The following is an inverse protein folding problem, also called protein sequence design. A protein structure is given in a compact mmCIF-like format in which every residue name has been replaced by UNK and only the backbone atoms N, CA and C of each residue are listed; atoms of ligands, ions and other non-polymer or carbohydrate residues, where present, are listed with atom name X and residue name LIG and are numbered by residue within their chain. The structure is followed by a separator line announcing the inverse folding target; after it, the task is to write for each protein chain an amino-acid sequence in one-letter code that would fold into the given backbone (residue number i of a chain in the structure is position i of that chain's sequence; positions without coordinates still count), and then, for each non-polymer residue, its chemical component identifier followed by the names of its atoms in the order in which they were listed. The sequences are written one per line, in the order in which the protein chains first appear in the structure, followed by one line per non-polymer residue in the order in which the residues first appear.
data_IF_219913450615
#
_entry.id   IF_219913450615
#
_cell.length_a   1.000
_cell.length_b   1.000
_cell.length_c   1.000
_cell.angle_alpha   90.00
_cell.angle_beta   90.00
_cell.angle_gamma   90.00
#
_symmetry.space_group_name_H-M   'P 1'
#
loop_
_entity.id
_entity.type
_entity.pdbx_description
1 polymer ?
#
# COMPACT_ATOMS: atom_id res chain seq x y z
N UNK A 1 -9.60 21.72 15.21
CA UNK A 1 -8.89 21.57 16.39
C UNK A 1 -10.30 21.11 17.40
N UNK A 2 -9.75 20.76 18.60
CA UNK A 2 -11.09 20.71 19.62
C UNK A 2 -11.82 22.06 20.29
N UNK A 3 -13.05 22.23 20.16
CA UNK A 3 -13.64 23.19 20.44
C UNK A 3 -13.23 23.60 22.57
N UNK A 4 -13.97 24.62 22.84
CA UNK A 4 -14.28 24.98 23.55
C UNK A 4 -15.27 24.41 24.44
N UNK A 5 -16.06 24.39 23.79
CA UNK A 5 -17.29 23.85 24.30
C UNK A 5 -17.19 22.04 24.64
N UNK A 6 -16.49 21.43 23.77
CA UNK A 6 -15.57 19.97 23.88
C UNK A 6 -14.88 19.76 25.88
N UNK A 7 -14.16 20.82 25.55
CA UNK A 7 -13.24 21.07 26.64
C UNK A 7 -14.29 21.21 27.95
N UNK A 8 -15.11 22.16 28.09
CA UNK A 8 -16.15 22.71 28.98
C UNK A 8 -17.01 21.62 29.62
N UNK A 9 -17.21 20.24 28.38
CA UNK A 9 -17.54 19.53 28.66
C UNK A 9 -17.55 18.37 29.64
N UNK A 10 -15.53 18.37 29.45
CA UNK A 10 -14.87 17.15 29.67
C UNK A 10 -14.43 17.73 31.56
N UNK A 11 -14.46 19.05 31.43
CA UNK A 11 -13.85 19.68 32.87
C UNK A 11 -15.37 19.26 33.98
N UNK A 12 -16.34 19.84 32.95
CA UNK A 12 -17.95 19.62 34.29
C UNK A 12 -17.86 17.82 34.19
N UNK A 13 -17.45 16.69 33.60
CA UNK A 13 -17.83 15.50 33.29
C UNK A 13 -17.02 14.82 34.25
N UNK A 14 -15.46 15.03 34.20
CA UNK A 14 -14.55 14.69 35.01
C UNK A 14 -14.72 15.69 36.88
N UNK A 15 -15.42 16.28 36.87
CA UNK A 15 -15.71 17.00 38.37
C UNK A 15 -17.15 15.95 39.00
N UNK A 16 -18.15 15.91 37.75
CA UNK A 16 -19.03 14.71 38.09
C UNK A 16 -18.70 13.32 38.79
N UNK A 17 -18.06 12.94 37.65
CA UNK A 17 -17.16 11.61 38.08
C UNK A 17 -16.58 11.45 39.00
N UNK A 18 -15.44 12.11 39.39
CA UNK A 18 -14.81 12.49 40.66
C UNK A 18 -15.77 12.72 42.17
N UNK A 19 -16.62 13.56 42.07
CA UNK A 19 -17.91 13.18 43.26
C UNK A 19 -18.45 12.10 42.81
N UNK A 20 -18.98 11.19 42.38
CA UNK A 20 -19.36 9.88 42.30
C UNK A 20 -18.98 9.03 43.14
N UNK A 21 -17.26 9.13 42.43
CA UNK A 21 -16.23 8.05 42.81
C UNK A 21 -15.62 8.66 44.67
N UNK A 22 -15.83 9.82 45.53
CA UNK A 22 -15.46 9.78 46.56
C UNK A 22 -13.99 11.00 46.55
N UNK A 23 -13.43 10.78 45.18
CA UNK A 23 -12.16 11.78 44.59
C UNK A 23 -12.19 13.34 45.10
N UNK A 24 -11.09 13.64 45.72
CA UNK A 24 -11.05 15.02 45.84
C UNK A 24 -10.37 15.60 44.15
N UNK A 25 -11.35 16.47 43.79
CA UNK A 25 -11.53 17.44 42.87
C UNK A 25 -10.70 19.10 43.32
N UNK A 26 -9.74 18.72 42.75
CA UNK A 26 -8.89 19.90 43.10
C UNK A 26 -8.17 20.72 41.86
N UNK A 27 -9.03 21.07 40.96
CA UNK A 27 -8.61 21.49 39.39
C UNK A 27 -9.51 22.83 39.61
N UNK A 28 -9.03 24.20 39.25
CA UNK A 28 -9.83 24.87 39.36
C UNK A 28 -9.96 25.15 37.37
N UNK A 29 -10.57 26.03 36.55
CA UNK A 29 -10.61 26.28 35.63
C UNK A 29 -9.50 26.94 34.97
N UNK A 30 -9.04 27.65 35.62
CA UNK A 30 -7.65 28.12 34.80
C UNK A 30 -6.29 26.83 35.47
N UNK A 31 -6.65 25.96 36.08
CA UNK A 31 -5.73 24.65 36.20
C UNK A 31 -5.99 23.91 34.87
N UNK A 32 -7.21 24.00 34.47
CA UNK A 32 -7.72 23.12 33.61
C UNK A 32 -7.39 24.02 32.01
N UNK A 33 -7.77 25.11 31.81
CA UNK A 33 -6.80 26.00 30.55
C UNK A 33 -5.85 25.76 30.67
N UNK A 34 -4.66 25.54 31.65
CA UNK A 34 -3.65 25.23 31.54
C UNK A 34 -2.99 23.96 30.91
N UNK A 35 -3.68 22.87 31.51
CA UNK A 35 -3.41 21.66 31.04
C UNK A 35 -3.96 21.34 29.74
N UNK A 36 -5.07 22.16 29.22
CA UNK A 36 -5.13 22.23 27.86
C UNK A 36 -4.15 22.70 27.03
N UNK A 37 -3.25 24.07 27.49
CA UNK A 37 -2.44 25.05 26.74
C UNK A 37 -1.17 24.18 27.26
N UNK A 38 -0.88 23.17 27.97
CA UNK A 38 0.37 22.51 27.97
C UNK A 38 -0.11 21.26 26.85
N UNK A 39 -0.90 20.85 26.54
CA UNK A 39 -1.05 19.64 25.82
C UNK A 39 -1.09 19.87 24.63
N UNK A 40 -1.58 20.73 24.10
CA UNK A 40 -1.11 21.48 22.56
C UNK A 40 -2.00 20.94 21.59
N UNK A 41 -3.46 21.30 21.89
CA UNK A 41 -4.22 19.57 21.03
C UNK A 41 -3.86 18.45 21.19
N UNK A 42 -2.98 17.58 21.71
CA UNK A 42 -2.23 16.51 21.76
C UNK A 42 -2.14 15.46 22.76
N UNK A 43 -2.14 14.69 22.59
CA UNK A 43 -2.00 13.29 23.81
C UNK A 43 -0.91 13.89 24.57
N UNK A 44 -1.37 14.12 25.57
CA UNK A 44 0.15 14.01 26.58
C UNK A 44 1.24 12.51 26.63
N UNK A 45 0.79 11.70 26.94
CA UNK A 45 1.40 10.27 26.82
C UNK A 45 1.72 9.80 25.02
N UNK A 46 1.37 10.05 24.22
CA UNK A 46 0.91 9.43 22.98
C UNK A 46 1.94 10.26 21.48
N UNK A 47 2.11 11.40 22.09
CA UNK A 47 1.74 12.42 21.10
C UNK A 47 0.76 12.57 20.22
N UNK A 48 -0.41 11.70 20.12
CA UNK A 48 -1.23 11.97 19.21
C UNK A 48 -2.11 12.90 19.13
N UNK A 49 -2.23 13.55 17.79
CA UNK A 49 -3.51 14.43 17.77
C UNK A 49 -5.27 14.16 18.29
N UNK A 50 -5.60 15.10 19.14
CA UNK A 50 -6.80 14.90 19.47
C UNK A 50 -7.65 14.99 18.19
N UNK A 51 -8.93 13.71 18.11
CA UNK A 51 -10.02 13.85 16.83
C UNK A 51 -11.69 13.35 17.66
N UNK A 52 -12.10 14.03 17.08
CA UNK A 52 -13.70 13.77 17.85
C UNK A 52 -14.45 12.53 16.49
N UNK A 53 -13.40 12.17 15.93
CA UNK A 53 -14.28 10.89 15.23
C UNK A 53 -14.48 10.15 15.67
N UNK A 54 -15.69 9.47 15.19
CA UNK A 54 -16.58 7.77 15.51
C UNK A 54 -15.42 6.38 14.69
N UNK A 55 -15.09 5.71 15.84
CA UNK A 55 -14.35 4.22 15.40
C UNK A 55 -15.37 3.45 15.30
N UNK A 56 -16.43 3.05 14.64
CA UNK A 56 -17.59 2.15 14.64
C UNK A 56 -17.80 1.95 16.24
N UNK A 57 -17.78 2.98 17.19
CA UNK A 57 -18.36 2.90 19.12
C UNK A 57 -18.81 4.39 19.89
N UNK A 58 -19.71 3.96 20.05
CA UNK A 58 -20.03 5.06 20.99
C UNK A 58 -18.95 6.37 21.36
N UNK A 59 -17.94 5.79 21.92
CA UNK A 59 -16.57 6.30 22.52
C UNK A 59 -15.78 6.73 20.81
N UNK A 60 -15.16 7.77 20.87
CA UNK A 60 -14.20 8.46 20.35
C UNK A 60 -12.86 8.38 20.62
N UNK A 61 -12.34 7.18 20.51
CA UNK A 61 -10.82 7.12 21.00
C UNK A 61 -9.62 7.76 20.65
N UNK A 62 -9.86 8.96 19.78
CA UNK A 62 -8.88 9.93 20.30
C UNK A 62 -9.36 10.44 20.61
N UNK A 63 -10.95 11.04 21.16
CA UNK A 63 -10.90 12.18 21.53
C UNK A 63 -10.29 12.57 22.90
N UNK A 64 -10.25 13.75 23.62
CA UNK A 64 -9.78 14.11 24.91
C UNK A 64 -10.46 13.76 26.38
N UNK A 65 -9.40 13.32 27.00
CA UNK A 65 -9.67 12.40 28.37
C UNK A 65 -8.77 12.78 29.78
N UNK A 66 -9.61 13.24 30.55
CA UNK A 66 -8.12 13.54 31.77
C UNK A 66 -7.93 11.87 32.60
N UNK A 67 -6.48 11.95 32.63
CA UNK A 67 -6.15 11.01 33.04
C UNK A 67 -5.24 10.81 34.61
N UNK A 68 -5.63 10.28 35.65
CA UNK A 68 -4.69 10.86 36.82
C UNK A 68 -3.67 9.75 36.60
N UNK A 69 -1.93 10.13 36.93
CA UNK A 69 -0.83 9.78 37.10
C UNK A 69 -0.62 9.22 37.93
N UNK A 70 -1.25 9.78 39.27
CA UNK A 70 -1.51 8.53 40.31
C UNK A 70 -2.69 8.18 40.73
N UNK A 71 -3.51 7.17 40.56
CA UNK A 71 -4.51 6.34 40.99
C UNK A 71 -5.14 6.79 42.37
N UNK A 72 -4.20 6.92 43.40
CA UNK A 72 -4.00 6.99 45.13
C UNK A 72 -4.56 8.63 44.92
N UNK A 73 -4.45 9.44 44.09
CA UNK A 73 -4.10 10.83 44.15
C UNK A 73 -5.90 11.27 43.52
N UNK A 74 -6.20 12.65 44.00
CA UNK A 74 -7.50 12.74 43.58
C UNK A 74 -6.78 13.63 41.77
N UNK A 75 -7.68 14.77 41.77
CA UNK A 75 -7.83 15.53 40.46
C UNK A 75 -6.94 16.79 40.88
N UNK A 76 -5.95 16.95 41.00
CA UNK A 76 -4.84 18.00 41.13
C UNK A 76 -3.78 18.54 39.61
N UNK A 77 -3.54 19.85 39.43
CA UNK A 77 -2.91 19.92 38.44
C UNK A 77 -1.34 19.27 38.26
N UNK A 78 -0.45 18.75 38.94
CA UNK A 78 0.20 17.73 38.81
C UNK A 78 0.21 16.33 39.02
N UNK A 79 -0.80 16.00 39.35
CA UNK A 79 -1.72 14.43 39.12
C UNK A 79 -2.09 14.27 38.03
N UNK A 80 -2.95 15.07 37.16
CA UNK A 80 -3.52 15.01 36.05
C UNK A 80 -2.61 15.49 34.87
N UNK A 81 -3.18 14.74 33.31
CA UNK A 81 -2.81 14.92 32.43
C UNK A 81 -3.71 14.54 31.15
N UNK A 82 -3.89 15.35 29.96
CA UNK A 82 -5.07 15.01 28.85
C UNK A 82 -4.16 14.46 27.69
N UNK A 83 -4.95 13.39 27.67
CA UNK A 83 -4.99 12.02 26.97
C UNK A 83 -5.92 11.49 26.52
N UNK A 84 -5.38 10.51 25.04
CA UNK A 84 -6.84 9.78 24.26
C UNK A 84 -7.50 9.24 25.06
N UNK A 85 -8.92 8.62 24.84
CA UNK A 85 -9.58 7.89 25.73
C UNK A 85 -9.01 6.63 25.29
N UNK A 86 -8.20 6.05 24.51
CA UNK A 86 -7.91 4.91 24.25
C UNK A 86 -6.64 4.81 25.20
N UNK A 87 -6.17 5.64 25.07
CA UNK A 87 -4.90 6.12 25.82
C UNK A 87 -5.09 5.84 27.53
N UNK A 88 -5.97 6.53 27.67
CA UNK A 88 -6.75 6.35 29.32
C UNK A 88 -6.98 5.18 29.63
N UNK A 89 -7.73 4.36 28.59
CA UNK A 89 -8.29 3.13 29.10
C UNK A 89 -7.03 1.71 28.92
N UNK A 90 -5.95 2.22 28.03
CA UNK A 90 -5.29 1.36 27.81
C UNK A 90 -4.12 1.67 29.30
N UNK A 91 -4.11 2.71 29.82
CA UNK A 91 -3.39 2.92 31.31
C UNK A 91 -4.56 2.28 32.32
N UNK A 92 -5.16 2.39 32.51
CA UNK A 92 -5.98 2.00 33.71
C UNK A 92 -4.89 1.81 35.15
N UNK A 93 -5.67 1.10 35.75
CA UNK A 93 -4.90 0.68 36.91
C UNK A 93 -3.36 0.21 36.72
N UNK A 94 -2.83 -0.10 35.39
CA UNK A 94 -1.92 -0.91 35.26
C UNK A 94 -1.12 0.43 35.46
N UNK A 95 -0.85 1.62 34.66
CA UNK A 95 -0.38 2.88 34.34
C UNK A 95 0.57 2.08 33.07
N UNK A 96 1.82 3.10 33.00
CA UNK A 96 2.68 3.26 31.36
C UNK A 96 3.47 2.05 31.15
N UNK A 97 3.85 1.19 31.77
CA UNK A 97 4.65 0.04 31.89
C UNK A 97 4.33 -1.27 31.20
N UNK A 98 2.92 -2.22 31.39
CA UNK A 98 2.54 -2.73 30.11
C UNK A 98 2.16 -2.15 29.14
N UNK A 99 1.82 -0.78 29.12
CA UNK A 99 1.32 -0.08 27.61
C UNK A 99 2.66 0.01 26.70
N UNK A 100 3.82 0.45 27.34
CA UNK A 100 4.83 0.38 26.46
C UNK A 100 4.79 -0.79 26.34
N UNK A 101 5.22 -1.69 26.65
CA UNK A 101 5.59 -3.52 26.77
C UNK A 101 4.87 -3.88 25.26
N UNK A 102 3.51 -3.50 25.64
CA UNK A 102 2.91 -3.94 24.64
C UNK A 102 3.07 -3.29 23.36
N UNK A 103 3.09 -1.46 23.16
CA UNK A 103 3.03 -1.25 22.31
C UNK A 103 4.56 -1.51 21.28
N UNK A 104 5.26 -2.15 21.83
CA UNK A 104 6.85 -2.39 21.86
C UNK A 104 6.66 -3.69 20.81
N UNK A 105 6.17 -4.84 21.62
CA UNK A 105 5.46 -5.73 21.18
C UNK A 105 4.68 -5.91 19.60
N UNK A 106 3.62 -4.60 19.68
CA UNK A 106 3.34 -4.28 18.25
C UNK A 106 3.97 -3.96 17.20
N UNK A 107 4.96 -3.54 17.29
CA UNK A 107 5.71 -2.19 16.48
C UNK A 107 6.60 -3.26 15.72
N UNK A 108 7.61 -4.25 16.83
CA UNK A 108 8.07 -5.50 16.74
C UNK A 108 7.37 -6.41 15.62
N UNK A 109 6.64 -6.49 15.52
CA UNK A 109 5.27 -7.71 15.33
C UNK A 109 4.94 -7.45 13.58
N UNK A 110 4.52 -6.26 13.45
CA UNK A 110 4.55 -5.36 12.34
C UNK A 110 5.62 -5.20 11.13
N UNK A 111 7.08 -4.96 11.77
CA UNK A 111 7.91 -4.75 10.82
C UNK A 111 8.53 -6.13 10.43
N UNK A 112 8.31 -7.11 11.36
CA UNK A 112 8.53 -8.59 10.95
C UNK A 112 7.46 -9.21 10.18
N UNK A 113 6.11 -8.74 10.25
CA UNK A 113 4.93 -9.21 9.23
C UNK A 113 5.28 -8.10 7.83
N UNK A 114 6.22 -7.60 8.09
CA UNK A 114 6.52 -6.08 6.76
C UNK A 114 7.45 -7.29 5.81
N UNK A 115 8.77 -7.29 6.71
CA UNK A 115 9.71 -8.11 6.30
C UNK A 115 8.93 -9.28 5.46
N UNK A 116 8.63 -10.17 6.38
CA UNK A 116 8.09 -11.42 5.56
C UNK A 116 7.14 -11.21 4.30
N UNK A 117 5.86 -10.21 3.93
CA UNK A 117 5.53 -9.95 3.46
C UNK A 117 6.37 -9.42 2.03
N UNK A 118 7.39 -8.59 2.08
CA UNK A 118 8.16 -8.37 1.27
C UNK A 118 9.18 -9.08 0.94
N UNK A 119 9.31 -10.10 1.57
CA UNK A 119 10.53 -11.13 1.35
C UNK A 119 9.26 -12.05 0.45
N UNK A 120 8.42 -12.82 0.70
CA UNK A 120 7.53 -13.29 -0.14
C UNK A 120 6.95 -12.76 -1.70
N UNK A 121 6.99 -11.59 -1.86
CA UNK A 121 6.95 -11.03 -2.76
C UNK A 121 7.94 -10.93 -3.66
N UNK A 122 9.20 -10.32 -2.98
CA UNK A 122 10.26 -10.57 -4.04
C UNK A 122 10.74 -11.92 -4.58
N UNK A 123 10.55 -13.34 -3.92
CA UNK A 123 10.47 -14.39 -4.59
C UNK A 123 9.53 -14.88 -5.76
N UNK A 124 8.42 -14.13 -5.47
CA UNK A 124 7.46 -13.93 -6.46
C UNK A 124 7.43 -13.50 -7.72
N UNK A 125 8.31 -12.49 -7.45
CA UNK A 125 9.19 -11.18 -8.80
C UNK A 125 10.33 -12.66 -9.14
N UNK A 126 11.12 -12.74 -8.42
CA UNK A 126 12.10 -13.64 -9.29
C UNK A 126 11.63 -14.86 -9.84
N UNK A 127 10.70 -15.31 -9.14
CA UNK A 127 9.98 -16.30 -10.31
C UNK A 127 9.21 -16.06 -11.27
N UNK A 128 8.92 -14.93 -11.14
CA UNK A 128 7.85 -14.45 -12.57
C UNK A 128 9.07 -14.10 -13.46
N UNK A 129 10.16 -13.50 -13.18
CA UNK A 129 11.51 -12.97 -14.21
C UNK A 129 11.62 -14.27 -14.54
N UNK A 130 12.27 -15.00 -14.03
CA UNK A 130 12.21 -16.48 -14.73
C UNK A 130 11.54 -17.44 -15.68
N UNK A 131 10.57 -16.95 -15.33
CA UNK A 131 9.58 -17.33 -16.12
C UNK A 131 9.33 -16.49 -17.93
N UNK A 132 9.32 -15.84 -17.39
CA UNK A 132 9.51 -14.84 -18.56
C UNK A 132 10.59 -14.60 -19.20
N UNK A 133 12.03 -15.10 -18.76
CA UNK A 133 13.14 -15.56 -19.60
C UNK A 133 13.16 -16.85 -20.14
N UNK A 134 12.50 -17.90 -20.04
CA UNK A 134 11.98 -18.68 -20.43
C UNK A 134 11.46 -18.49 -21.46
N UNK A 135 9.83 -18.00 -21.23
CA UNK A 135 9.46 -17.62 -22.61
C UNK A 135 10.04 -16.81 -23.95
N UNK A 136 10.73 -16.01 -23.49
CA UNK A 136 11.69 -15.06 -24.12
C UNK A 136 12.63 -15.91 -24.96
N UNK A 137 13.28 -16.99 -24.36
CA UNK A 137 14.53 -18.14 -25.29
C UNK A 137 13.54 -18.98 -25.46
N UNK A 138 12.49 -19.08 -25.69
CA UNK A 138 11.62 -20.05 -26.58
C UNK A 138 10.79 -19.55 -27.91
N UNK A 139 10.58 -18.05 -27.63
CA UNK A 139 10.10 -17.38 -28.79
C UNK A 139 11.25 -17.22 -29.75
N UNK A 140 12.78 -16.96 -28.93
CA UNK A 140 13.37 -16.88 -30.23
C UNK A 140 14.13 -18.15 -30.70
N UNK A 141 13.55 -18.83 -29.81
CA UNK A 141 14.34 -20.50 -30.60
C UNK A 141 13.23 -20.81 -32.17
N UNK A 142 11.86 -20.15 -31.98
CA UNK A 142 10.66 -20.42 -32.85
C UNK A 142 10.95 -19.34 -33.87
N UNK A 143 11.48 -18.15 -33.70
CA UNK A 143 11.84 -17.06 -34.69
C UNK A 143 13.07 -17.85 -35.23
N UNK A 144 13.95 -18.36 -34.54
CA UNK A 144 15.29 -18.92 -35.87
C UNK A 144 14.93 -20.44 -36.49
N UNK A 145 14.08 -20.91 -35.97
CA UNK A 145 13.36 -22.23 -36.71
C UNK A 145 12.39 -21.86 -37.79
N UNK A 146 11.60 -20.89 -37.66
CA UNK A 146 11.09 -20.54 -39.16
C UNK A 146 11.65 -19.96 -39.92
N UNK A 147 12.97 -18.88 -39.61
CA UNK A 147 13.96 -18.20 -40.50
C UNK A 147 14.75 -19.12 -41.00
N UNK A 148 14.81 -20.37 -40.35
CA UNK A 148 15.69 -21.64 -41.13
C UNK A 148 15.07 -22.35 -41.94
N UNK A 149 13.38 -22.70 -42.07
CA UNK A 149 12.47 -23.08 -42.62
C UNK A 149 12.55 -22.03 -44.04
N UNK A 150 12.29 -20.98 -44.02
CA UNK A 150 12.11 -19.94 -45.06
C UNK A 150 13.99 -19.99 -45.99
N UNK A 151 15.13 -19.90 -45.15
CA UNK A 151 15.82 -20.29 -45.81
C UNK A 151 16.11 -21.85 -47.03
N UNK A 152 15.34 -22.71 -45.86
CA UNK A 152 16.02 -24.16 -46.80
C UNK A 152 14.47 -24.47 -48.04
N UNK A 153 13.68 -23.64 -48.04
CA UNK A 153 12.36 -23.38 -48.76
C UNK A 153 13.15 -22.86 -49.95
N UNK A 154 13.66 -21.76 -49.61
CA UNK A 154 14.59 -21.64 -50.78
C UNK A 154 15.89 -21.79 -51.81
N UNK A 155 16.14 -22.85 -50.77
CA UNK A 155 16.84 -24.27 -51.53
C UNK A 155 16.81 -25.07 -52.18
N UNK A 156 15.20 -25.26 -52.32
CA UNK A 156 14.73 -26.35 -53.16
C UNK A 156 13.45 -25.59 -53.79
N UNK A 157 13.59 -25.19 -54.59
CA UNK A 157 12.66 -24.69 -55.98
C UNK A 157 12.07 -23.97 -55.91
N UNK A 158 11.92 -22.88 -55.62
CA UNK A 158 10.84 -21.84 -55.88
C UNK A 158 11.42 -20.45 -55.95
N UNK A 159 10.79 -19.84 -56.79
CA UNK A 159 11.39 -18.27 -57.30
C UNK A 159 12.24 -17.50 -56.17
N UNK A 160 13.44 -16.62 -56.94
CA UNK A 160 13.88 -15.52 -55.84
C UNK A 160 12.91 -14.62 -55.79
N UNK A 161 12.67 -14.57 -53.73
CA UNK A 161 11.76 -13.56 -53.20
C UNK A 161 12.55 -12.33 -53.38
N UNK A 162 12.56 -11.47 -53.17
CA UNK A 162 13.02 -10.03 -52.82
C UNK A 162 12.11 -8.34 -52.71
N UNK A 163 12.52 -7.96 -51.57
CA UNK A 163 12.32 -6.67 -51.13
C UNK A 163 12.53 -5.60 -52.19
N UNK A 164 11.38 -4.94 -52.99
CA UNK A 164 11.79 -3.69 -53.78
C UNK A 164 11.81 -2.69 -52.93
N UNK A 165 12.58 -1.37 -53.79
CA UNK A 165 13.08 0.01 -52.94
C UNK A 165 11.70 0.67 -52.67
N UNK A 166 10.22 0.35 -53.32
CA UNK A 166 8.80 0.72 -52.94
C UNK A 166 8.49 -0.03 -51.55
N UNK A 167 9.29 -1.30 -51.22
CA UNK A 167 8.80 -1.62 -49.89
C UNK A 167 7.94 -2.62 -50.11
N UNK A 168 7.78 -2.68 -51.27
CA UNK A 168 7.00 -4.23 -51.72
C UNK A 168 6.97 -5.47 -52.06
N UNK A 169 7.45 -6.33 -51.08
CA UNK A 169 7.81 -7.89 -51.77
C UNK A 169 7.37 -8.37 -52.63
N UNK A 170 8.18 -8.91 -53.47
CA UNK A 170 8.09 -9.18 -55.24
C UNK A 170 8.61 -11.12 -55.35
N UNK A 171 7.90 -11.80 -55.41
CA UNK A 171 8.38 -12.61 -56.48
C UNK A 171 7.85 -13.18 -57.63
N UNK A 172 8.92 -13.71 -58.72
CA UNK A 172 9.13 -14.36 -60.10
C UNK A 172 8.55 -16.39 -60.02
N UNK A 173 7.61 -15.89 -60.67
CA UNK A 173 7.02 -17.63 -60.89
C UNK A 173 6.46 -17.67 -62.26
N UNK A 174 6.60 -19.19 -62.48
CA UNK A 174 5.87 -19.73 -63.69
C UNK A 174 4.02 -20.38 -63.57
N UNK A 175 3.76 -19.88 -64.43
CA UNK A 175 2.50 -20.11 -64.53
C UNK A 175 2.18 -20.24 -66.18
N UNK A 176 1.21 -21.31 -66.38
CA UNK A 176 1.00 -22.09 -67.70
C UNK A 176 2.22 -21.40 -68.86
N UNK A 177 3.03 -21.78 -68.76
CA UNK A 177 4.12 -21.53 -69.94
C UNK A 177 4.74 -20.12 -69.23
N UNK A 178 4.11 -19.28 -69.06
CA UNK A 178 4.38 -17.75 -68.87
C UNK A 178 5.08 -17.55 -67.58
N UNK A 179 6.16 -16.63 -67.54
CA UNK A 179 6.80 -15.96 -66.24
C UNK A 179 5.69 -14.92 -65.88
N UNK A 180 5.66 -14.74 -64.48
CA UNK A 180 5.07 -13.82 -63.81
C UNK A 180 5.28 -13.07 -62.50
N UNK A 181 5.58 -11.84 -62.04
CA UNK A 181 5.38 -11.45 -60.96
C UNK A 181 4.32 -11.16 -60.18
N UNK A 182 4.29 -11.56 -58.92
CA UNK A 182 3.11 -11.26 -57.92
C UNK A 182 4.36 -10.39 -56.95
N UNK A 183 2.72 -9.43 -56.56
CA UNK A 183 3.22 -8.35 -55.09
C UNK A 183 2.68 -8.70 -54.57
N UNK A 184 3.08 -8.33 -53.02
CA UNK A 184 2.62 -8.00 -51.92
C UNK A 184 2.93 -7.18 -50.58
N UNK A 185 2.46 -6.72 -49.54
CA UNK A 185 2.85 -5.79 -48.80
C UNK A 185 3.79 -6.14 -48.03
N UNK A 186 3.58 -7.52 -47.31
CA UNK A 186 4.69 -8.53 -46.42
C UNK A 186 4.80 -9.57 -46.94
N UNK A 187 5.45 -10.15 -46.28
CA UNK A 187 6.58 -11.49 -46.66
C UNK A 187 5.21 -12.99 -46.74
N UNK A 188 4.52 -12.57 -45.71
CA UNK A 188 3.52 -13.63 -45.25
C UNK A 188 2.43 -13.60 -46.52
N UNK A 189 1.96 -12.22 -46.66
CA UNK A 189 1.27 -11.81 -47.56
C UNK A 189 1.35 -12.62 -49.53
N UNK A 190 2.77 -12.85 -49.45
CA UNK A 190 3.32 -12.65 -50.83
C UNK A 190 3.04 -14.42 -50.82
N UNK A 191 3.97 -15.28 -50.05
CA UNK A 191 3.54 -16.48 -49.61
C UNK A 191 2.57 -17.30 -49.46
N UNK A 192 1.16 -16.67 -49.11
CA UNK A 192 -0.37 -16.94 -49.54
C UNK A 192 -0.58 -16.72 -50.74
N UNK A 193 -0.37 -15.67 -51.61
CA UNK A 193 -0.64 -15.61 -53.11
C UNK A 193 0.28 -16.92 -53.87
N UNK A 194 1.29 -16.89 -53.65
CA UNK A 194 2.04 -17.98 -54.29
C UNK A 194 1.73 -19.16 -54.68
N UNK A 195 0.82 -19.43 -52.91
CA UNK A 195 -0.02 -21.31 -52.72
C UNK A 195 -1.23 -20.72 -53.54
N UNK A 196 -1.76 -19.76 -54.16
CA UNK A 196 -3.45 -19.75 -54.81
C UNK A 196 -3.00 -19.90 -55.82
N UNK A 197 -1.27 -20.04 -56.30
CA UNK A 197 -1.51 -20.03 -57.79
C UNK A 197 -1.28 -21.59 -58.99
#
# INVERSE_FOLDING_TARGET
MIDDRTYALIYRTTRKNAATRGLLFDLSRDDFAELVARADSKCEVSGLPFSLERAGSFRRPFAPSIDRVNNQLGYQLSNVRLVCVITNFALSDWGIAPLLRLARALDHREATQAERRHEGLRQQIETLQAEAEALRCEVAALHNQAGRHVLKNRSQGTGTFSLRKDGRWESKCWRDGKRVSIYARTEAELLLKLKEL
#
